data_IF_020048545173
#
_entry.id   IF_020048545173
#
_cell.length_a   1.000
_cell.length_b   1.000
_cell.length_c   1.000
_cell.angle_alpha   90.00
_cell.angle_beta   90.00
_cell.angle_gamma   90.00
#
_symmetry.space_group_name_H-M   'P 1'
#
loop_
_entity.id
_entity.type
_entity.pdbx_description
1 polymer ?
#
# COMPACT_ATOMS: atom_id res chain seq x y z
N UNK A 1 -31.97 -10.08 23.08
CA UNK A 1 -32.13 -9.99 21.83
C UNK A 1 -31.57 -7.90 21.61
N UNK A 2 -32.87 -7.24 22.78
CA UNK A 2 -32.48 -5.66 22.76
C UNK A 2 -31.59 -5.21 22.93
N UNK A 3 -30.77 -5.71 23.92
CA UNK A 3 -29.38 -5.42 24.45
C UNK A 3 -28.26 -5.76 23.33
N UNK A 4 -28.27 -6.97 22.80
CA UNK A 4 -27.46 -7.23 21.96
C UNK A 4 -27.75 -5.94 20.64
N UNK A 5 -28.70 -5.26 20.36
CA UNK A 5 -29.19 -4.22 18.93
C UNK A 5 -28.63 -3.02 20.09
N UNK A 6 -29.04 -3.34 20.93
CA UNK A 6 -28.91 -1.51 21.66
C UNK A 6 -27.34 -1.12 21.18
N UNK A 7 -26.00 -2.61 21.59
CA UNK A 7 -25.14 -2.48 21.84
C UNK A 7 -24.03 -2.32 20.18
N UNK A 8 -24.56 -2.86 19.36
CA UNK A 8 -24.08 -3.07 17.87
C UNK A 8 -24.43 -1.88 17.19
N UNK A 9 -25.85 -1.23 17.84
CA UNK A 9 -25.70 0.12 16.71
C UNK A 9 -25.19 1.10 18.02
N UNK A 10 -25.18 1.39 19.15
CA UNK A 10 -23.82 2.27 19.70
C UNK A 10 -22.49 1.94 19.13
N UNK A 11 -22.04 0.80 18.69
CA UNK A 11 -20.63 0.41 18.31
C UNK A 11 -21.05 1.13 16.83
N UNK A 12 -21.65 1.08 16.04
CA UNK A 12 -21.74 1.81 14.67
C UNK A 12 -21.38 3.20 14.99
N UNK A 13 -22.42 3.69 15.75
CA UNK A 13 -22.29 5.46 16.02
C UNK A 13 -20.76 5.90 16.50
N UNK A 14 -20.48 4.85 16.96
CA UNK A 14 -18.80 5.34 16.95
C UNK A 14 -18.17 4.96 16.48
N UNK A 15 -17.84 3.84 15.63
CA UNK A 15 -17.03 3.79 14.38
C UNK A 15 -17.39 5.03 13.11
N UNK A 16 -18.47 5.30 13.26
CA UNK A 16 -19.01 6.58 12.50
C UNK A 16 -18.61 8.17 12.82
N UNK A 17 -18.53 7.97 13.89
CA UNK A 17 -17.91 9.09 14.42
C UNK A 17 -16.38 9.07 14.32
N UNK A 18 -15.62 8.16 14.86
CA UNK A 18 -14.08 7.15 14.39
C UNK A 18 -13.72 7.71 12.69
N UNK A 19 -14.18 7.36 11.79
CA UNK A 19 -14.36 8.06 10.60
C UNK A 19 -14.49 9.35 10.32
N UNK A 20 -15.24 10.15 11.28
CA UNK A 20 -15.32 11.76 10.63
C UNK A 20 -14.39 12.02 11.30
N UNK A 21 -13.58 11.85 12.71
CA UNK A 21 -12.95 11.88 13.09
C UNK A 21 -11.41 12.32 11.95
N UNK A 22 -11.52 10.82 11.90
CA UNK A 22 -10.24 10.38 10.52
C UNK A 22 -9.73 11.40 9.83
N UNK A 23 -11.49 11.75 8.79
CA UNK A 23 -11.09 12.77 7.91
C UNK A 23 -10.73 14.22 8.33
N UNK A 24 -11.42 14.45 9.36
CA UNK A 24 -10.66 15.64 10.18
C UNK A 24 -9.49 15.96 10.46
N UNK A 25 -8.71 14.79 10.25
CA UNK A 25 -6.96 14.72 10.72
C UNK A 25 -6.89 14.26 11.91
N UNK A 26 -7.83 14.30 12.89
CA UNK A 26 -8.00 13.66 14.57
C UNK A 26 -7.80 12.42 14.39
N UNK A 27 -6.73 12.07 14.19
CA UNK A 27 -6.33 10.50 14.51
C UNK A 27 -6.27 9.70 15.95
N UNK A 28 -6.18 10.75 16.93
CA UNK A 28 -5.97 10.59 18.22
C UNK A 28 -7.25 10.30 18.63
N UNK A 29 -8.04 11.19 18.53
CA UNK A 29 -10.02 11.25 18.66
C UNK A 29 -10.87 9.98 17.89
N UNK A 30 -9.90 9.88 16.72
CA UNK A 30 -10.50 8.57 15.96
C UNK A 30 -10.08 7.25 16.63
N UNK A 31 -8.30 6.89 16.95
CA UNK A 31 -8.63 5.87 18.21
C UNK A 31 -9.39 5.58 18.98
N UNK A 32 -9.47 6.56 19.82
CA UNK A 32 -10.30 6.51 20.84
C UNK A 32 -11.22 6.20 20.79
N UNK A 33 -11.97 6.65 19.47
CA UNK A 33 -13.63 6.33 19.01
C UNK A 33 -13.66 4.83 18.57
N UNK A 34 -12.61 3.91 18.07
CA UNK A 34 -12.30 2.57 17.42
C UNK A 34 -12.28 1.64 18.40
N UNK A 35 -11.75 2.32 19.40
CA UNK A 35 -11.74 1.21 20.54
C UNK A 35 -12.79 1.08 21.48
N UNK A 36 -13.99 2.39 21.90
CA UNK A 36 -15.04 2.48 21.88
C UNK A 36 -15.85 1.23 21.43
N UNK A 37 -16.14 1.62 19.79
CA UNK A 37 -16.75 1.04 19.08
C UNK A 37 -16.39 -0.75 19.40
N UNK A 38 -14.93 -1.01 19.19
CA UNK A 38 -14.49 -2.58 19.59
C UNK A 38 -15.09 -3.01 20.85
N UNK A 39 -15.00 -2.19 22.18
CA UNK A 39 -15.67 -3.11 23.19
C UNK A 39 -17.30 -3.25 22.93
N UNK A 40 -17.83 -1.82 22.31
CA UNK A 40 -19.38 -2.24 22.43
C UNK A 40 -19.65 -3.79 21.80
N UNK A 41 -19.00 -3.59 20.38
CA UNK A 41 -19.21 -4.57 19.57
C UNK A 41 -18.78 -6.30 20.01
N UNK A 42 -17.78 -5.89 20.76
CA UNK A 42 -17.28 -7.10 21.39
C UNK A 42 -18.33 -7.69 22.32
N UNK A 43 -18.70 -7.11 22.74
CA UNK A 43 -19.58 -7.10 23.94
C UNK A 43 -20.82 -7.68 23.39
N UNK A 44 -21.47 -7.24 22.00
CA UNK A 44 -23.05 -7.54 21.77
C UNK A 44 -22.54 -9.01 21.45
N UNK A 45 -21.37 -9.47 20.54
CA UNK A 45 -21.04 -10.67 19.65
C UNK A 45 -20.69 -11.78 21.30
N UNK A 46 -20.54 -11.52 22.16
CA UNK A 46 -19.94 -12.43 23.81
C UNK A 46 -21.11 -12.60 24.22
N UNK A 47 -22.46 -11.75 23.69
CA UNK A 47 -24.10 -12.07 24.45
C UNK A 47 -24.66 -12.90 23.42
N UNK A 48 -24.14 -13.18 22.30
CA UNK A 48 -24.53 -14.04 21.73
C UNK A 48 -23.84 -15.61 20.99
N UNK A 49 -22.73 -15.43 21.78
CA UNK A 49 -21.33 -16.31 21.45
C UNK A 49 -21.97 -18.15 21.50
N UNK A 50 -22.98 -18.24 22.07
CA UNK A 50 -23.29 -19.57 22.77
C UNK A 50 -24.50 -19.76 21.53
N UNK A 51 -25.23 -18.89 20.79
CA UNK A 51 -26.22 -18.66 20.63
C UNK A 51 -26.45 -19.68 18.93
N UNK A 52 -26.36 -20.63 18.64
CA UNK A 52 -26.00 -21.45 17.44
C UNK A 52 -28.04 -21.38 16.65
N UNK A 53 -28.84 -20.75 17.40
CA UNK A 53 -30.17 -20.48 17.23
C UNK A 53 -30.26 -19.33 16.43
N UNK A 54 -28.95 -18.60 16.55
CA UNK A 54 -28.83 -17.29 15.66
C UNK A 54 -27.74 -17.07 15.07
N UNK A 55 -27.57 -18.17 14.55
CA UNK A 55 -26.06 -18.45 13.57
C UNK A 55 -26.18 -17.05 12.58
N UNK A 56 -26.92 -16.55 11.51
CA UNK A 56 -26.57 -15.27 10.93
C UNK A 56 -26.29 -14.30 11.86
N UNK A 57 -26.83 -13.73 13.07
CA UNK A 57 -26.14 -12.49 13.87
C UNK A 57 -25.17 -12.55 14.97
N UNK A 58 -24.81 -14.01 15.23
CA UNK A 58 -23.89 -14.41 15.64
C UNK A 58 -22.64 -14.25 14.88
N UNK A 59 -22.41 -14.74 13.51
CA UNK A 59 -21.51 -14.47 12.61
C UNK A 59 -21.64 -13.52 12.16
N UNK A 60 -22.26 -12.15 12.34
CA UNK A 60 -21.95 -10.90 11.81
C UNK A 60 -21.39 -10.40 12.90
N UNK A 61 -21.78 -10.17 14.25
CA UNK A 61 -21.07 -9.49 15.09
C UNK A 61 -19.54 -10.03 15.35
N UNK A 62 -19.33 -11.48 15.35
CA UNK A 62 -17.90 -11.38 15.63
C UNK A 62 -17.46 -11.19 14.29
N UNK A 63 -17.44 -11.47 13.30
CA UNK A 63 -17.17 -10.61 12.67
C UNK A 63 -17.07 -9.26 12.34
N UNK A 64 -17.62 -8.36 12.77
CA UNK A 64 -17.91 -7.01 13.06
C UNK A 64 -16.83 -6.37 14.22
N UNK A 65 -17.06 -7.63 15.21
CA UNK A 65 -16.17 -7.02 16.18
C UNK A 65 -14.51 -7.55 16.15
N UNK A 66 -14.04 -8.44 14.94
CA UNK A 66 -12.96 -8.93 14.83
C UNK A 66 -12.48 -7.80 14.13
N UNK A 67 -12.93 -7.55 12.76
CA UNK A 67 -12.59 -5.95 12.20
C UNK A 67 -12.16 -4.80 12.99
N UNK A 68 -12.89 -4.42 13.97
CA UNK A 68 -12.70 -3.19 14.74
C UNK A 68 -11.03 -4.05 15.82
N UNK A 69 -11.53 -4.85 16.21
CA UNK A 69 -9.85 -5.38 16.97
C UNK A 69 -8.95 -5.53 16.01
N UNK A 70 -9.17 -5.62 14.80
CA UNK A 70 -7.70 -5.45 13.75
C UNK A 70 -7.43 -3.44 13.47
N UNK A 71 -8.39 -3.08 13.35
CA UNK A 71 -8.52 -1.39 13.77
C UNK A 71 -7.54 -1.18 14.98
N UNK A 72 -7.95 -1.71 15.99
CA UNK A 72 -7.56 -1.58 17.35
C UNK A 72 -6.02 -2.05 17.60
N UNK A 73 -5.43 -2.61 16.48
CA UNK A 73 -4.22 -3.56 16.57
C UNK A 73 -4.79 -4.49 17.85
N UNK A 74 -5.39 -5.03 17.83
CA UNK A 74 -6.09 -5.96 19.34
C UNK A 74 -6.08 -7.18 18.66
N UNK A 75 -4.92 -8.11 17.77
CA UNK A 75 -4.90 -9.26 16.88
C UNK A 75 -5.27 -10.30 17.45
N UNK A 76 -4.38 -10.49 18.64
CA UNK A 76 -5.22 -11.93 19.52
C UNK A 76 -6.46 -11.92 19.93
N UNK A 77 -6.91 -10.92 19.79
CA UNK A 77 -8.70 -10.83 20.43
C UNK A 77 -9.53 -10.93 18.46
N UNK A 78 -8.70 -10.40 17.51
CA UNK A 78 -9.44 -10.29 16.06
C UNK A 78 -9.41 -12.11 16.31
N UNK A 79 -8.21 -12.77 16.14
CA UNK A 79 -7.68 -14.11 16.11
C UNK A 79 -9.41 -15.08 16.88
N UNK A 80 -9.59 -14.48 17.85
CA UNK A 80 -10.33 -15.55 19.10
C UNK A 80 -11.55 -15.52 18.26
N UNK A 81 -12.19 -13.91 18.07
CA UNK A 81 -13.03 -13.74 17.86
C UNK A 81 -13.65 -14.65 16.07
N UNK A 82 -12.46 -14.15 14.78
CA UNK A 82 -12.89 -15.00 13.95
C UNK A 82 -13.23 -16.63 14.25
N UNK A 83 -12.25 -17.27 15.38
CA UNK A 83 -12.50 -18.77 15.22
C UNK A 83 -13.63 -18.95 15.62
N UNK A 84 -13.95 -18.29 16.93
CA UNK A 84 -15.35 -18.61 17.33
C UNK A 84 -16.60 -18.40 16.50
N UNK A 85 -16.44 -17.41 15.47
CA UNK A 85 -17.53 -17.30 14.44
C UNK A 85 -17.15 -18.54 13.66
N UNK A 86 -15.99 -18.81 12.72
CA UNK A 86 -15.94 -20.13 12.04
C UNK A 86 -16.15 -21.36 12.66
N UNK A 87 -16.35 -21.69 14.05
CA UNK A 87 -16.63 -22.62 14.46
C UNK A 87 -18.10 -23.06 14.58
N UNK A 88 -18.92 -22.35 14.74
CA UNK A 88 -20.36 -22.70 13.86
C UNK A 88 -20.35 -22.35 12.49
N UNK A 89 -21.48 -22.52 11.67
CA UNK A 89 -21.69 -22.70 10.82
C UNK A 89 -22.66 -21.10 9.89
N UNK A 90 -21.79 -20.11 9.87
CA UNK A 90 -21.78 -19.01 9.27
C UNK A 90 -21.73 -18.74 7.82
N UNK A 91 -22.85 -18.02 7.15
CA UNK A 91 -22.91 -18.20 5.50
C UNK A 91 -22.10 -18.23 5.09
N UNK A 92 -21.80 -18.57 3.64
CA UNK A 92 -20.61 -18.69 3.20
C UNK A 92 -20.06 -17.47 2.95
N UNK A 93 -20.83 -16.12 2.93
CA UNK A 93 -20.02 -14.85 1.93
C UNK A 93 -19.62 -14.42 3.33
N UNK A 94 -20.10 -14.75 4.19
CA UNK A 94 -19.62 -14.49 6.33
C UNK A 94 -18.39 -14.93 6.15
N UNK A 95 -18.37 -16.69 5.96
CA UNK A 95 -17.18 -17.13 6.17
C UNK A 95 -15.88 -16.86 5.51
N UNK A 96 -16.28 -16.33 4.41
CA UNK A 96 -14.96 -15.94 3.16
C UNK A 96 -14.79 -14.78 3.68
N UNK A 97 -15.53 -13.68 4.00
CA UNK A 97 -14.80 -12.17 4.90
C UNK A 97 -14.25 -12.95 6.37
N UNK A 98 -14.51 -13.84 6.99
CA UNK A 98 -13.55 -13.97 8.24
C UNK A 98 -12.45 -14.63 7.95
N UNK A 99 -12.43 -15.57 6.86
CA UNK A 99 -11.15 -16.11 6.48
C UNK A 99 -10.26 -14.81 5.24
N UNK A 100 -10.45 -13.89 5.25
CA UNK A 100 -9.82 -12.82 4.49
C UNK A 100 -9.81 -11.94 6.40
N UNK A 101 -9.85 -11.70 6.59
CA UNK A 101 -9.55 -11.32 8.39
C UNK A 101 -8.73 -12.14 9.27
N UNK A 102 -9.27 -12.94 8.90
CA UNK A 102 -7.93 -14.68 9.47
C UNK A 102 -6.82 -14.52 8.77
N UNK A 103 -6.31 -13.93 7.47
CA UNK A 103 -5.43 -13.73 6.51
C UNK A 103 -4.58 -12.69 7.21
N UNK A 104 -5.48 -11.61 6.85
CA UNK A 104 -4.66 -10.21 7.97
C UNK A 104 -4.28 -10.62 9.00
N UNK A 105 -4.70 -11.10 10.07
CA UNK A 105 -4.33 -11.69 11.50
C UNK A 105 -3.31 -12.08 11.43
N UNK A 106 -2.99 -13.51 10.56
CA UNK A 106 -2.33 -14.45 10.23
C UNK A 106 -0.98 -13.47 9.46
N UNK A 107 -0.97 -13.02 8.61
CA UNK A 107 -0.03 -11.80 7.91
C UNK A 107 0.60 -10.80 9.47
N UNK A 108 0.00 -9.97 10.25
CA UNK A 108 0.48 -9.35 11.36
C UNK A 108 1.20 -10.06 12.02
N UNK A 109 0.82 -11.21 12.48
CA UNK A 109 1.29 -12.22 13.52
C UNK A 109 2.89 -12.96 12.72
N UNK A 110 2.51 -12.92 11.42
CA UNK A 110 4.19 -13.82 10.75
C UNK A 110 5.05 -12.51 10.86
N UNK A 111 4.43 -11.31 10.33
CA UNK A 111 5.68 -10.43 10.41
C UNK A 111 6.11 -9.68 12.39
N UNK A 112 5.06 -10.39 13.29
CA UNK A 112 5.69 -10.11 14.50
C UNK A 112 6.47 -11.44 14.59
N UNK A 113 5.81 -12.80 14.49
CA UNK A 113 7.10 -14.17 15.24
C UNK A 113 7.57 -14.56 14.39
N UNK A 114 7.67 -14.89 13.11
CA UNK A 114 8.93 -14.84 12.38
C UNK A 114 9.92 -13.78 12.69
N UNK A 115 10.93 -13.22 13.48
CA UNK A 115 12.17 -13.04 13.66
C UNK A 115 13.09 -13.47 12.73
N UNK A 116 12.89 -13.19 11.45
CA UNK A 116 14.33 -13.31 10.50
C UNK A 116 14.41 -11.91 11.13
N UNK A 117 16.15 -12.42 11.77
CA UNK A 117 16.83 -12.02 12.70
C UNK A 117 17.07 -10.68 11.05
N UNK A 118 16.98 -9.63 11.00
CA UNK A 118 16.87 -9.12 10.35
C UNK A 118 18.45 -8.16 10.25
N UNK A 119 19.43 -8.21 9.46
CA UNK A 119 20.82 -7.73 10.12
C UNK A 119 20.96 -6.24 9.09
N UNK A 120 21.20 -5.09 10.00
CA UNK A 120 21.10 -3.87 9.65
C UNK A 120 21.37 -3.58 8.77
N UNK A 121 20.41 -2.94 7.96
CA UNK A 121 20.30 -2.35 6.43
C UNK A 121 20.15 -3.64 5.53
N UNK A 122 19.15 -4.60 6.17
CA UNK A 122 18.26 -5.50 5.18
C UNK A 122 16.75 -4.99 5.72
N UNK A 123 16.02 -5.56 4.61
CA UNK A 123 14.69 -5.04 4.51
C UNK A 123 14.04 -6.02 3.70
N UNK A 124 12.91 -6.26 4.35
CA UNK A 124 12.21 -7.37 4.13
C UNK A 124 10.89 -7.06 3.51
N UNK A 125 10.53 -7.64 2.23
CA UNK A 125 9.62 -7.53 1.17
C UNK A 125 8.26 -8.82 1.67
N UNK A 126 6.86 -8.65 1.96
CA UNK A 126 6.49 -9.68 2.27
C UNK A 126 4.91 -9.75 1.56
N UNK A 127 4.61 -10.66 0.86
CA UNK A 127 3.05 -10.52 -0.01
C UNK A 127 2.31 -11.85 0.60
N UNK A 128 1.11 -11.16 0.75
CA UNK A 128 -0.27 -12.45 1.04
C UNK A 128 -1.29 -12.22 -0.22
N UNK A 129 -1.92 -13.14 0.15
CA UNK A 129 -3.20 -12.98 -1.29
C UNK A 129 -3.27 -14.13 -1.58
N UNK A 130 -4.61 -14.05 -2.52
CA UNK A 130 -4.98 -15.19 -3.43
C UNK A 130 -4.31 -16.18 -3.96
N UNK A 131 -3.30 -15.16 -4.77
CA UNK A 131 -2.46 -15.79 -5.67
C UNK A 131 -1.10 -16.33 -4.81
N UNK A 132 -0.90 -15.94 -3.66
CA UNK A 132 0.77 -16.06 -2.70
C UNK A 132 0.13 -17.25 -1.70
N UNK A 133 1.04 -18.92 -2.25
CA UNK A 133 1.37 -19.52 -1.71
C UNK A 133 2.59 -19.62 -0.62
N UNK A 134 2.60 -20.93 0.06
CA UNK A 134 4.07 -21.02 1.62
C UNK A 134 5.01 -20.94 0.50
N UNK A 135 5.95 -19.50 0.66
CA UNK A 135 7.22 -19.42 -0.10
C UNK A 135 7.03 -19.09 -1.84
N UNK A 136 6.41 -19.51 -2.28
CA UNK A 136 5.87 -19.11 -3.93
C UNK A 136 4.82 -17.77 -4.06
N UNK A 137 5.18 -17.21 -5.12
CA UNK A 137 4.21 -15.94 -5.36
C UNK A 137 4.74 -16.11 -7.28
N UNK A 138 3.29 -15.54 -7.75
CA UNK A 138 3.76 -15.45 -9.54
C UNK A 138 4.87 -14.39 -9.82
N UNK A 139 5.94 -14.54 -10.48
CA UNK A 139 6.66 -13.62 -10.52
C UNK A 139 6.63 -11.89 -11.24
N UNK A 140 5.07 -11.87 -12.26
CA UNK A 140 4.69 -11.08 -12.53
C UNK A 140 4.21 -9.98 -10.94
N UNK A 141 3.81 -10.68 -9.93
CA UNK A 141 2.99 -10.41 -8.66
C UNK A 141 4.58 -9.50 -7.80
N UNK A 142 5.96 -10.35 -8.06
CA UNK A 142 7.41 -10.01 -7.12
C UNK A 142 7.32 -8.89 -7.81
N UNK A 143 8.11 -8.81 -9.38
CA UNK A 143 9.15 -8.31 -9.64
C UNK A 143 8.88 -6.67 -10.04
N UNK A 144 7.60 -6.42 -10.25
CA UNK A 144 7.58 -5.01 -10.15
C UNK A 144 7.44 -4.22 -9.10
N UNK A 145 7.34 -4.79 -8.00
CA UNK A 145 6.98 -4.53 -6.40
C UNK A 145 8.91 -4.26 -5.86
N UNK A 146 9.31 -5.65 -6.28
CA UNK A 146 10.92 -5.39 -5.90
C UNK A 146 11.67 -3.95 -6.46
N UNK A 147 11.41 -3.92 -8.11
CA UNK A 147 11.95 -2.39 -8.86
C UNK A 147 11.42 -1.06 -8.34
N UNK A 148 10.09 -1.49 -7.47
CA UNK A 148 9.19 -0.18 -7.11
C UNK A 148 10.39 0.31 -5.93
N UNK A 149 10.41 -0.44 -4.78
CA UNK A 149 11.32 -0.60 -4.01
C UNK A 149 12.75 -0.32 -4.17
N UNK A 150 13.40 -0.43 -5.44
CA UNK A 150 15.01 -0.30 -5.21
C UNK A 150 15.02 0.88 -6.07
N UNK A 151 13.41 1.82 -6.47
CA UNK A 151 13.77 2.51 -7.38
C UNK A 151 13.18 3.78 -6.02
N UNK A 152 12.16 3.22 -5.60
CA UNK A 152 12.12 4.63 -4.23
C UNK A 152 13.17 4.41 -3.23
N UNK A 153 14.43 3.40 -2.94
CA UNK A 153 15.23 3.84 -1.91
C UNK A 153 15.97 4.08 -2.35
N UNK A 154 16.73 4.73 -4.37
CA UNK A 154 17.15 5.51 -4.68
C UNK A 154 16.71 6.93 -4.87
N UNK A 155 15.77 7.30 -4.53
CA UNK A 155 14.56 8.30 -4.96
C UNK A 155 14.95 9.21 -3.21
N UNK A 156 14.98 8.19 -2.51
CA UNK A 156 14.94 8.81 -1.05
C UNK A 156 16.14 9.07 -0.89
N UNK A 157 17.32 7.77 -1.43
CA UNK A 157 18.89 8.07 -0.90
C UNK A 157 18.95 9.79 -1.52
N UNK A 158 18.07 10.00 -3.02
CA UNK A 158 18.80 11.14 -3.56
C UNK A 158 18.23 12.50 -2.48
N UNK A 159 17.10 12.05 -1.82
CA UNK A 159 16.34 13.69 -1.89
C UNK A 159 17.50 13.16 0.15
N UNK A 160 17.10 12.56 0.68
CA UNK A 160 18.08 12.36 2.01
C UNK A 160 19.35 12.94 1.74
N UNK A 161 19.77 13.26 0.79
CA UNK A 161 20.96 13.83 0.13
C UNK A 161 21.34 15.05 -0.17
N UNK A 162 20.07 15.30 -0.46
CA UNK A 162 19.38 17.09 -0.51
C UNK A 162 19.77 17.70 -2.11
N UNK A 163 19.72 16.39 -3.15
CA UNK A 163 20.00 16.51 -4.28
C UNK A 163 18.26 16.92 -5.33
N UNK A 164 18.11 18.20 -6.31
CA UNK A 164 17.22 17.96 -6.92
C UNK A 164 16.61 16.95 -7.84
N UNK A 165 15.42 17.10 -7.71
CA UNK A 165 14.85 16.14 -8.57
C UNK A 165 15.58 15.60 -10.01
N UNK A 166 15.48 14.61 -10.71
CA UNK A 166 16.61 14.47 -11.99
C UNK A 166 15.44 13.68 -12.59
N UNK A 167 14.62 13.92 -13.86
CA UNK A 167 14.01 13.06 -14.86
C UNK A 167 14.61 12.11 -15.41
N UNK A 168 15.97 12.93 -15.77
CA UNK A 168 17.11 12.41 -16.89
C UNK A 168 18.53 12.25 -16.36
N UNK A 169 19.07 10.94 -16.59
CA UNK A 169 20.41 10.40 -16.05
C UNK A 169 20.23 9.07 -15.64
N UNK A 170 20.20 8.00 -15.91
CA UNK A 170 20.44 7.25 -15.56
C UNK A 170 21.38 7.65 -13.71
N UNK A 171 21.52 6.05 -13.21
CA UNK A 171 21.81 6.40 -11.90
C UNK A 171 23.57 6.91 -11.96
N UNK A 172 23.21 8.08 -11.12
CA UNK A 172 24.31 9.22 -11.65
C UNK A 172 25.39 8.63 -11.47
N UNK A 173 26.98 8.96 -11.96
CA UNK A 173 28.01 8.63 -11.96
C UNK A 173 28.99 8.24 -10.44
N UNK A 174 28.12 8.87 -9.03
CA UNK A 174 28.26 8.89 -7.91
C UNK A 174 26.98 7.86 -7.46
N UNK A 175 26.60 6.95 -8.33
CA UNK A 175 26.26 5.43 -7.61
C UNK A 175 26.62 4.98 -6.45
N UNK A 176 26.39 5.49 -5.30
CA UNK A 176 27.07 4.93 -4.04
C UNK A 176 26.59 3.56 -4.39
N UNK A 177 27.78 2.18 -4.75
CA UNK A 177 27.55 1.00 -4.00
C UNK A 177 27.17 0.39 -2.79
N UNK A 178 27.01 1.65 -1.84
CA UNK A 178 26.26 1.32 -0.95
C UNK A 178 24.24 1.07 -0.96
N UNK A 179 24.10 1.84 -1.97
CA UNK A 179 22.57 1.39 -2.16
C UNK A 179 22.32 0.23 -3.53
N UNK A 180 22.93 -0.45 -3.74
CA UNK A 180 23.05 -1.27 -4.96
C UNK A 180 22.10 -2.51 -3.75
N UNK A 181 21.24 -3.00 -4.75
CA UNK A 181 20.13 -3.77 -4.01
C UNK A 181 20.42 -5.35 -4.22
N UNK A 182 20.78 -6.38 -2.99
CA UNK A 182 20.66 -7.36 -2.95
C UNK A 182 19.84 -8.05 -2.85
N UNK A 183 19.26 -9.47 -3.76
CA UNK A 183 18.34 -10.19 -3.21
C UNK A 183 19.01 -11.71 -2.11
N UNK A 184 18.21 -11.45 -1.26
CA UNK A 184 18.36 -12.78 0.16
C UNK A 184 17.47 -14.03 -0.87
N UNK A 185 17.34 -15.25 -0.05
CA UNK A 185 16.52 -16.68 -0.99
C UNK A 185 15.45 -16.29 0.01
N UNK A 186 13.91 -16.60 -0.68
CA UNK A 186 12.91 -16.50 -0.17
C UNK A 186 12.87 -16.95 1.10
N UNK A 187 12.08 -16.25 2.43
CA UNK A 187 11.72 -17.43 3.43
C UNK A 187 10.43 -17.58 3.72
N UNK A 188 10.10 -18.89 3.69
CA UNK A 188 9.18 -19.89 3.90
C UNK A 188 7.84 -19.60 4.99
N UNK A 189 6.90 -19.25 4.71
CA UNK A 189 5.32 -18.71 5.40
C UNK A 189 4.28 -17.95 4.99
N UNK A 190 4.82 -16.96 4.50
CA UNK A 190 4.13 -15.93 3.29
C UNK A 190 5.35 -15.86 1.87
N UNK A 191 5.22 -15.49 1.30
CA UNK A 191 6.23 -14.82 0.38
C UNK A 191 6.68 -13.78 0.52
N UNK A 192 7.98 -14.06 1.27
CA UNK A 192 9.06 -12.81 1.71
C UNK A 192 10.05 -13.27 0.92
N UNK A 193 10.60 -11.74 0.55
CA UNK A 193 12.00 -11.79 0.08
C UNK A 193 13.02 -10.56 0.99
N UNK A 194 14.00 -10.73 1.28
CA UNK A 194 14.72 -9.96 1.74
C UNK A 194 16.20 -9.35 1.21
N UNK A 195 15.67 -8.23 0.89
CA UNK A 195 16.63 -7.10 0.20
C UNK A 195 17.77 -6.45 1.10
N UNK A 196 18.74 -6.74 0.49
CA UNK A 196 20.02 -6.17 1.16
C UNK A 196 20.88 -4.43 0.70
N UNK A 197 20.61 -3.56 1.18
CA UNK A 197 21.20 -2.25 0.31
C UNK A 197 22.62 -2.23 1.04
N UNK A 198 23.67 -2.00 -0.35
CA UNK A 198 25.12 -2.13 0.51
C UNK A 198 25.92 -3.17 -0.06
N UNK A 199 27.39 -3.13 -0.12
CA UNK A 199 28.36 -3.85 -0.18
C UNK A 199 28.41 -4.50 1.02
N UNK A 200 28.73 -6.18 0.55
CA UNK A 200 28.48 -7.16 1.61
C UNK A 200 29.52 -7.30 3.07
N UNK A 201 30.15 -6.21 2.87
CA UNK A 201 31.33 -6.04 3.94
C UNK A 201 31.77 -4.80 4.64
N UNK A 202 31.02 -4.01 4.84
CA UNK A 202 31.10 -3.17 4.89
C UNK A 202 30.62 -2.90 7.00
N UNK A 203 31.00 -3.44 7.70
CA UNK A 203 31.09 -3.36 8.90
C UNK A 203 30.90 -1.99 9.59
N UNK A 204 29.57 -1.87 10.07
CA UNK A 204 29.32 -0.13 11.05
C UNK A 204 30.30 -0.12 11.49
N UNK A 205 30.96 0.60 11.95
CA UNK A 205 32.05 1.54 13.09
C UNK A 205 30.33 1.69 14.16
N UNK A 206 30.68 1.36 15.58
CA UNK A 206 29.55 1.72 16.73
C UNK A 206 29.39 3.10 16.46
N UNK A 207 27.91 3.64 16.45
CA UNK A 207 28.17 5.32 16.88
C UNK A 207 27.73 6.22 14.93
N UNK A 208 28.52 5.42 14.03
CA UNK A 208 28.25 5.60 12.62
C UNK A 208 26.80 6.17 12.29
N UNK A 209 25.94 6.67 11.88
CA UNK A 209 24.93 6.93 11.06
C UNK A 209 25.23 6.17 9.61
N UNK A 210 24.65 4.94 9.40
CA UNK A 210 25.00 4.37 8.31
C UNK A 210 23.84 5.16 7.38
N UNK A 211 24.19 5.45 6.05
CA UNK A 211 23.29 6.07 5.19
C UNK A 211 22.22 5.41 4.72
N UNK A 212 22.60 4.03 4.34
CA UNK A 212 21.73 3.18 3.99
C UNK A 212 20.49 3.06 5.29
N UNK A 213 20.75 2.93 6.23
CA UNK A 213 19.75 3.48 7.70
C UNK A 213 19.09 4.07 7.62
N UNK A 214 19.44 5.33 7.14
CA UNK A 214 18.87 6.46 7.19
C UNK A 214 17.69 6.21 6.42
N UNK A 215 17.97 6.54 5.30
CA UNK A 215 17.35 6.22 3.95
C UNK A 215 16.08 5.02 4.52
N UNK A 216 16.32 4.20 4.75
CA UNK A 216 15.19 3.09 5.29
C UNK A 216 14.33 3.47 5.91
N UNK A 217 15.14 4.27 7.07
CA UNK A 217 14.20 5.13 8.14
C UNK A 217 13.01 5.74 7.11
N UNK A 218 13.25 7.06 6.85
CA UNK A 218 13.19 7.69 5.99
C UNK A 218 11.73 7.18 4.92
N UNK A 219 11.88 5.44 4.05
CA UNK A 219 11.24 5.00 3.60
C UNK A 219 9.86 4.98 4.37
N UNK A 220 10.34 4.29 5.08
CA UNK A 220 9.51 3.46 6.37
C UNK A 220 8.51 4.54 6.91
N UNK A 221 8.96 5.61 7.48
CA UNK A 221 8.04 6.87 8.09
C UNK A 221 7.24 7.53 6.76
N UNK A 222 7.55 7.37 5.63
CA UNK A 222 6.76 7.52 4.29
C UNK A 222 5.88 7.25 4.08
N UNK A 223 5.77 5.79 3.94
CA UNK A 223 5.20 4.37 3.77
C UNK A 223 3.97 3.81 5.07
N UNK A 224 4.21 4.52 6.09
CA UNK A 224 3.73 4.45 7.21
C UNK A 224 2.79 5.64 6.93
N UNK A 225 3.05 7.06 6.78
CA UNK A 225 2.20 7.94 6.51
C UNK A 225 1.01 7.97 5.75
N UNK A 226 1.80 6.99 4.53
CA UNK A 226 1.11 6.33 3.54
C UNK A 226 -0.22 5.68 3.66
N UNK A 227 0.56 4.50 4.38
CA UNK A 227 -0.69 3.25 5.02
C UNK A 227 -1.77 3.43 5.95
N UNK A 228 -1.47 5.07 6.77
CA UNK A 228 -2.37 5.75 7.48
C UNK A 228 -3.25 6.51 6.88
N UNK A 229 -3.09 6.84 5.31
CA UNK A 229 -4.01 7.75 4.86
C UNK A 229 -3.59 9.06 5.11
N UNK A 230 -2.40 9.51 5.93
CA UNK A 230 -2.10 10.77 6.36
C UNK A 230 -1.26 11.63 5.10
N UNK A 231 -2.02 11.98 3.92
CA UNK A 231 -1.38 12.51 2.81
C UNK A 231 -0.94 14.36 2.29
N UNK A 232 -1.60 14.66 3.84
CA UNK A 232 -1.15 15.99 4.64
C UNK A 232 0.31 15.94 4.63
N UNK A 233 0.21 15.28 6.20
CA UNK A 233 1.92 15.02 6.87
C UNK A 233 3.15 13.91 5.99
N UNK A 234 2.56 13.70 5.01
CA UNK A 234 3.67 13.35 3.91
C UNK A 234 3.82 14.15 2.84
N UNK A 235 3.23 15.02 2.08
CA UNK A 235 3.11 16.14 1.75
C UNK A 235 4.05 17.11 2.43
N UNK A 236 3.89 17.32 4.05
CA UNK A 236 4.71 17.90 4.41
C UNK A 236 6.27 17.47 4.66
N UNK A 237 6.42 16.16 4.52
CA UNK A 237 7.77 15.36 4.91
C UNK A 237 8.46 15.22 3.48
N UNK A 238 7.80 15.41 2.46
CA UNK A 238 8.48 15.47 0.91
C UNK A 238 7.89 16.43 0.06
N UNK A 239 8.41 17.54 0.65
CA UNK A 239 8.04 19.10 0.10
C UNK A 239 8.07 19.55 -1.54
N UNK A 240 9.18 18.49 -1.64
CA UNK A 240 9.11 18.27 -3.53
C UNK A 240 8.13 18.04 -4.48
N UNK A 241 7.45 18.56 -4.98
CA UNK A 241 6.76 18.22 -5.49
C UNK A 241 6.69 16.81 -6.46
N UNK A 242 7.87 16.94 -7.16
CA UNK A 242 7.92 15.75 -8.28
C UNK A 242 8.53 14.48 -7.43
N UNK A 243 9.02 14.52 -5.95
CA UNK A 243 9.47 13.81 -4.96
C UNK A 243 8.80 13.04 -4.60
N UNK A 244 7.38 13.55 -4.18
CA UNK A 244 6.32 13.62 -3.54
C UNK A 244 5.45 12.51 -4.61
N UNK A 245 5.26 12.89 -6.17
CA UNK A 245 4.50 12.79 -7.10
C UNK A 245 5.26 10.95 -7.26
N UNK A 246 6.34 11.25 -7.90
CA UNK A 246 7.00 10.11 -7.79
C UNK A 246 7.01 8.67 -6.96
N UNK A 247 7.13 9.33 -5.44
CA UNK A 247 6.95 8.56 -4.51
C UNK A 247 5.73 7.85 -3.95
N UNK A 248 4.04 8.82 -4.60
CA UNK A 248 3.10 8.31 -4.19
C UNK A 248 3.04 6.97 -5.44
N UNK A 249 3.01 7.40 -6.86
CA UNK A 249 3.18 6.49 -7.49
C UNK A 249 3.66 5.26 -7.51
N UNK A 250 5.00 4.99 -7.05
CA UNK A 250 5.89 4.09 -6.78
C UNK A 250 5.27 3.27 -5.56
N UNK A 251 5.05 4.09 -4.82
CA UNK A 251 4.16 3.27 -3.67
C UNK A 251 2.58 2.31 -4.32
N UNK A 252 2.29 2.66 -5.18
CA UNK A 252 0.78 2.38 -5.79
C UNK A 252 1.45 0.93 -6.37
N UNK A 253 2.31 1.10 -6.70
CA UNK A 253 3.15 -0.22 -7.97
C UNK A 253 3.41 -1.10 -6.53
N UNK A 254 3.94 -0.84 -5.21
CA UNK A 254 4.11 -1.46 -4.26
C UNK A 254 2.80 -1.83 -3.81
N UNK A 255 1.75 -1.40 -3.81
CA UNK A 255 0.49 -1.44 -2.81
C UNK A 255 -0.41 -2.71 -3.23
N UNK A 256 -1.08 -3.41 -2.45
CA UNK A 256 -1.88 -4.07 -3.00
C UNK A 256 -3.10 -4.03 -3.82
N UNK A 257 -3.08 -4.99 -5.11
CA UNK A 257 -4.22 -4.91 -6.03
C UNK A 257 -5.65 -4.79 -5.35
N UNK A 258 -5.86 -5.92 -4.25
CA UNK A 258 -7.01 -6.10 -3.97
C UNK A 258 -7.49 -6.97 -4.11
N UNK A 259 -7.17 -7.99 -5.17
CA UNK A 259 -7.69 -9.14 -5.79
C UNK A 259 -6.75 -9.85 -5.30
N UNK A 260 -5.55 -10.33 -5.97
CA UNK A 260 -4.75 -11.10 -6.30
C UNK A 260 -4.16 -11.08 -4.97
N UNK A 261 -3.40 -9.68 -4.62
CA UNK A 261 -2.81 -9.61 -3.68
C UNK A 261 -3.24 -8.43 -2.74
N UNK A 262 -3.48 -8.77 -1.76
CA UNK A 262 -4.50 -7.94 -0.51
C UNK A 262 -3.82 -7.17 0.61
N UNK A 263 -2.49 -8.05 0.76
CA UNK A 263 -1.21 -7.14 1.53
C UNK A 263 -0.14 -7.27 1.45
N UNK A 264 0.66 -6.09 1.64
CA UNK A 264 2.02 -5.69 1.39
C UNK A 264 2.83 -5.48 2.51
N UNK A 265 3.35 -6.28 3.54
CA UNK A 265 4.58 -5.63 4.03
C UNK A 265 5.73 -5.73 3.81
N UNK A 266 6.17 -4.42 4.66
CA UNK A 266 7.56 -3.87 4.70
C UNK A 266 8.29 -3.86 6.06
N UNK A 267 9.33 -4.76 6.22
CA UNK A 267 9.83 -4.69 7.45
C UNK A 267 11.01 -4.34 7.24
N UNK A 268 12.01 -3.77 8.30
CA UNK A 268 13.35 -3.30 8.10
C UNK A 268 13.79 -3.47 9.81
N UNK A 269 15.02 -3.83 9.83
CA UNK A 269 15.87 -3.84 11.66
C UNK A 269 16.50 -2.89 11.47
N UNK A 270 16.40 -1.57 12.75
CA UNK A 270 17.23 -0.42 12.47
C UNK A 270 17.73 -0.30 14.12
N UNK A 271 18.54 -0.17 14.34
CA UNK A 271 19.41 0.34 15.88
C UNK A 271 18.66 -0.76 16.66
N UNK A 272 18.23 -1.82 16.76
CA UNK A 272 17.63 -2.93 17.74
C UNK A 272 16.15 -2.79 17.79
N UNK A 273 16.14 -2.37 16.57
CA UNK A 273 14.23 -1.89 17.01
C UNK A 273 13.76 -2.10 15.43
N UNK A 274 13.05 -3.53 15.36
CA UNK A 274 12.13 -3.99 14.01
C UNK A 274 10.97 -2.73 13.68
N UNK A 275 10.83 -2.30 12.84
CA UNK A 275 9.96 -1.40 12.25
C UNK A 275 8.64 -2.06 11.15
N UNK A 276 8.14 -2.27 11.16
CA UNK A 276 7.20 -2.61 9.88
C UNK A 276 6.04 -1.85 9.38
N UNK A 277 5.76 -1.68 8.47
CA UNK A 277 4.63 -1.53 8.05
C UNK A 277 3.73 -2.30 6.83
N UNK A 278 2.59 -2.18 7.64
CA UNK A 278 1.75 -2.69 6.35
C UNK A 278 0.88 -1.81 5.29
N UNK A 279 0.58 -2.18 3.79
CA UNK A 279 0.01 -1.79 2.90
C UNK A 279 -0.95 -2.37 2.91
N UNK A 280 -2.43 -2.09 3.46
CA UNK A 280 -3.80 -3.16 3.40
C UNK A 280 -4.68 -2.08 1.88
N UNK A 281 -4.45 -0.56 1.67
CA UNK A 281 -4.94 0.04 0.71
C UNK A 281 -5.09 -0.31 -0.57
N UNK A 282 -6.05 -0.55 -1.22
CA UNK A 282 -5.39 -0.96 -2.32
C UNK A 282 -4.63 0.13 -3.78
N UNK A 283 -4.09 -0.48 -4.74
CA UNK A 283 -3.56 1.04 -5.47
C UNK A 283 -4.55 1.89 -5.81
N UNK A 284 -5.88 1.33 -6.65
CA UNK A 284 -6.65 2.40 -6.94
C UNK A 284 -7.36 3.19 -5.85
N UNK A 285 -7.16 3.21 -4.81
CA UNK A 285 -7.56 4.10 -3.95
C UNK A 285 -6.75 4.89 -3.11
N UNK A 286 -4.97 4.95 -3.83
CA UNK A 286 -4.16 5.73 -3.45
C UNK A 286 -3.70 6.78 -4.27
N UNK A 287 -4.01 7.98 -4.14
CA UNK A 287 -3.94 8.97 -5.29
C UNK A 287 -2.65 10.42 -4.64
N UNK A 288 -1.83 10.57 -5.70
CA UNK A 288 -1.43 11.75 -5.45
C UNK A 288 -1.96 13.37 -5.30
N UNK A 289 -3.77 13.33 -6.04
CA UNK A 289 -4.21 14.68 -5.81
C UNK A 289 -5.08 14.99 -4.69
N UNK A 290 -4.88 15.48 -3.65
CA UNK A 290 -5.94 15.70 -2.85
C UNK A 290 -7.14 16.08 -2.93
N UNK A 291 -8.45 15.20 -2.22
CA UNK A 291 -9.72 15.25 -2.68
C UNK A 291 -10.55 16.86 -2.37
N UNK A 292 -9.51 17.55 -1.78
CA UNK A 292 -9.97 19.08 -1.74
C UNK A 292 -9.48 19.60 -3.06
N UNK A 293 -8.68 19.62 -3.81
CA UNK A 293 -8.06 20.06 -4.98
C UNK A 293 -8.73 19.77 -6.32
N UNK A 294 -9.37 18.56 -6.09
CA UNK A 294 -10.16 17.82 -6.93
C UNK A 294 -11.48 18.32 -7.49
N UNK A 295 -12.04 19.24 -5.88
CA UNK A 295 -13.09 20.38 -5.80
C UNK A 295 -12.84 21.32 -6.86
N UNK A 296 -11.76 22.27 -7.17
CA UNK A 296 -11.53 23.11 -7.76
C UNK A 296 -11.30 23.28 -8.93
N UNK A 297 -10.79 21.86 -9.69
CA UNK A 297 -10.39 21.54 -10.84
C UNK A 297 -11.44 21.61 -12.05
N UNK A 298 -11.35 23.03 -12.90
CA UNK A 298 -12.49 23.26 -13.94
C UNK A 298 -11.98 22.16 -15.16
N UNK A 299 -12.04 21.14 -14.83
CA UNK A 299 -11.14 20.28 -15.92
C UNK A 299 -11.83 19.03 -15.94
N UNK A 300 -12.64 18.42 -16.87
CA UNK A 300 -13.45 16.93 -16.89
C UNK A 300 -12.37 15.88 -16.69
N UNK A 301 -12.70 15.63 -15.83
CA UNK A 301 -11.66 14.21 -15.70
C UNK A 301 -12.29 12.45 -16.82
N UNK A 302 -11.10 12.27 -17.32
CA UNK A 302 -11.18 11.36 -18.75
C UNK A 302 -10.31 10.06 -18.19
N UNK A 303 -10.48 8.97 -18.81
CA UNK A 303 -9.78 7.59 -18.34
C UNK A 303 -9.33 7.84 -19.94
N UNK A 304 -8.44 7.12 -20.29
CA UNK A 304 -8.06 7.08 -21.99
C UNK A 304 -7.21 5.54 -22.22
N UNK A 305 -7.82 3.98 -22.59
CA UNK A 305 -6.88 3.28 -22.33
C UNK A 305 -6.53 2.75 -23.81
N UNK A 306 -5.22 2.22 -23.80
CA UNK A 306 -4.18 2.45 -25.16
C UNK A 306 -2.88 1.92 -25.41
N UNK A 307 -2.26 1.69 -26.37
CA UNK A 307 -1.04 1.52 -26.14
C UNK A 307 -0.21 2.63 -26.36
N UNK A 308 0.94 2.18 -24.78
CA UNK A 308 2.39 3.61 -24.89
C UNK A 308 3.27 3.54 -25.82
N UNK A 309 2.78 4.12 -26.87
CA UNK A 309 3.34 4.39 -28.07
C UNK A 309 5.08 5.65 -28.20
N UNK A 310 5.11 6.57 -27.17
CA UNK A 310 5.70 7.67 -27.34
C UNK A 310 5.81 8.12 -25.70
N UNK A 311 7.23 8.44 -25.50
CA UNK A 311 7.66 8.74 -24.11
C UNK A 311 8.54 9.74 -23.95
N UNK A 312 8.11 11.01 -24.10
CA UNK A 312 9.19 11.91 -24.10
C UNK A 312 9.65 12.83 -22.70
N UNK A 313 11.08 12.74 -22.15
CA UNK A 313 11.34 13.39 -21.19
C UNK A 313 12.17 14.59 -21.35
N UNK A 314 12.30 15.41 -22.47
CA UNK A 314 12.84 16.23 -22.91
C UNK A 314 13.06 17.64 -22.36
N UNK A 315 11.57 17.67 -21.97
CA UNK A 315 11.87 19.09 -21.18
C UNK A 315 11.75 18.88 -19.52
N UNK A 316 12.38 19.33 -18.82
CA UNK A 316 12.56 19.54 -17.61
C UNK A 316 11.63 19.85 -16.26
N UNK A 317 10.46 20.34 -16.88
CA UNK A 317 9.29 21.07 -16.15
C UNK A 317 8.05 19.80 -16.11
N UNK A 318 7.94 19.46 -17.64
CA UNK A 318 7.31 18.16 -18.17
C UNK A 318 7.61 17.32 -19.00
N UNK A 319 6.61 16.19 -18.77
CA UNK A 319 6.80 15.19 -20.13
C UNK A 319 5.71 14.77 -20.91
N UNK A 320 5.89 14.32 -21.89
CA UNK A 320 4.87 13.81 -22.65
C UNK A 320 4.64 12.45 -23.53
N UNK A 321 3.38 11.84 -23.17
CA UNK A 321 3.13 10.89 -23.59
C UNK A 321 2.08 10.46 -24.62
N UNK A 322 2.41 9.54 -25.59
CA UNK A 322 0.99 9.18 -26.79
C UNK A 322 0.83 7.78 -26.96
N UNK A 323 -0.37 7.53 -26.20
CA UNK A 323 -1.04 6.53 -26.51
C UNK A 323 -1.84 6.48 -27.97
N UNK A 324 -1.87 5.00 -28.25
CA UNK A 324 -3.27 5.29 -29.37
C UNK A 324 -4.29 3.68 -29.02
N UNK A 325 -5.30 4.05 -28.99
CA UNK A 325 -6.31 3.96 -28.12
C UNK A 325 -6.86 2.69 -29.69
N UNK A 326 -7.23 1.54 -29.30
CA UNK A 326 -8.09 0.34 -30.22
C UNK A 326 -8.72 0.72 -31.38
N UNK A 327 -9.35 2.35 -31.27
CA UNK A 327 -10.05 2.70 -32.43
C UNK A 327 -8.74 3.49 -33.29
N UNK A 328 -7.90 3.43 -33.25
CA UNK A 328 -6.62 3.84 -33.83
C UNK A 328 -6.47 5.57 -33.45
N UNK A 329 -7.41 5.92 -32.52
CA UNK A 329 -6.99 7.47 -32.28
C UNK A 329 -5.81 8.21 -31.14
N UNK A 330 -5.14 9.00 -31.73
CA UNK A 330 -3.39 8.90 -30.88
C UNK A 330 -4.27 10.58 -29.61
N UNK A 331 -3.60 9.90 -28.29
CA UNK A 331 -4.05 10.89 -27.55
C UNK A 331 -2.85 11.40 -26.89
N UNK A 332 -2.57 12.57 -26.69
CA UNK A 332 -1.38 13.37 -26.17
C UNK A 332 -1.54 13.40 -24.95
N UNK A 333 -0.50 13.04 -24.11
CA UNK A 333 -0.95 13.31 -22.91
C UNK A 333 1.00 13.91 -21.87
N UNK A 334 0.32 14.83 -21.44
CA UNK A 334 1.34 15.72 -20.72
C UNK A 334 1.27 14.99 -19.35
N UNK A 335 2.41 14.96 -18.88
CA UNK A 335 3.14 14.35 -17.71
C UNK A 335 4.07 14.69 -16.92
N UNK A 336 3.40 15.45 -15.28
CA UNK A 336 4.26 16.07 -14.53
C UNK A 336 5.51 15.53 -14.09
N UNK A 337 6.25 16.39 -13.68
CA UNK A 337 7.90 16.04 -13.25
C UNK A 337 7.64 15.03 -12.32
N UNK A 338 8.33 13.78 -12.34
CA UNK A 338 8.22 12.90 -11.54
C UNK A 338 7.63 11.43 -11.40
N UNK A 339 7.29 11.29 -13.04
CA UNK A 339 6.16 10.51 -13.26
C UNK A 339 7.27 9.70 -14.93
N UNK A 340 7.69 10.60 -15.51
CA UNK A 340 7.93 9.78 -16.66
C UNK A 340 9.05 8.95 -16.99
N UNK A 341 10.22 8.85 -16.27
CA UNK A 341 11.06 8.18 -15.92
C UNK A 341 10.99 6.37 -14.92
N UNK A 342 10.43 7.07 -14.08
CA UNK A 342 10.25 5.76 -13.18
C UNK A 342 8.78 4.51 -13.35
N UNK A 343 8.04 5.49 -13.30
CA UNK A 343 6.47 5.16 -13.54
C UNK A 343 6.17 4.78 -15.29
N UNK A 344 5.53 5.92 -16.51
CA UNK A 344 5.57 5.76 -18.02
C UNK A 344 6.38 4.79 -18.20
N UNK A 345 7.86 5.54 -18.75
CA UNK A 345 8.74 4.88 -19.35
C UNK A 345 8.66 2.91 -19.17
N UNK A 346 8.67 2.46 -18.15
CA UNK A 346 8.26 1.39 -18.35
C UNK A 346 7.19 0.16 -18.59
N UNK A 347 6.29 0.97 -18.93
CA UNK A 347 5.16 0.99 -19.38
C UNK A 347 5.24 1.11 -20.98
N UNK A 348 6.28 1.44 -21.32
CA UNK A 348 6.59 1.14 -22.90
C UNK A 348 6.27 0.29 -23.46
N UNK A 349 5.51 0.07 -24.63
CA UNK A 349 4.95 -0.22 -25.80
C UNK A 349 3.75 -1.66 -25.04
N UNK A 350 3.28 -0.99 -23.93
CA UNK A 350 2.19 -1.94 -23.41
C UNK A 350 0.77 -1.47 -23.59
N UNK A 351 -0.24 -1.69 -23.24
CA UNK A 351 -2.03 -1.19 -23.25
C UNK A 351 -1.61 -0.94 -21.76
N UNK A 352 -1.97 0.32 -21.64
CA UNK A 352 -2.27 1.46 -20.22
C UNK A 352 -3.78 2.01 -20.32
N UNK A 353 -4.20 2.21 -18.81
CA UNK A 353 -5.20 2.81 -18.58
C UNK A 353 -4.55 3.87 -18.31
N UNK A 354 -4.75 5.46 -18.53
CA UNK A 354 -4.50 6.99 -18.49
C UNK A 354 -5.43 7.31 -17.97
N UNK A 355 -5.46 7.66 -16.42
CA UNK A 355 -6.51 8.41 -15.98
C UNK A 355 -6.10 9.96 -15.60
N UNK A 356 -6.38 10.84 -15.90
CA UNK A 356 -6.63 12.42 -15.82
C UNK A 356 -7.30 13.59 -16.19
N UNK A 357 -6.56 14.53 -16.60
CA UNK A 357 -7.97 15.73 -16.73
C UNK A 357 -7.79 16.45 -17.55
N UNK A 358 -8.71 16.58 -18.56
CA UNK A 358 -8.65 17.49 -19.75
C UNK A 358 -9.11 18.72 -19.27
N UNK A 359 -7.80 19.97 -19.64
CA UNK A 359 -8.18 21.35 -19.78
C UNK A 359 -8.01 21.92 -21.10
N UNK A 360 -8.89 22.83 -21.61
CA UNK A 360 -8.75 23.05 -23.26
C UNK A 360 -7.70 22.09 -24.09
N UNK A 361 -8.17 21.31 -24.14
CA UNK A 361 -7.90 19.96 -25.41
C UNK A 361 -6.58 19.38 -24.77
N UNK A 362 -5.70 19.82 -23.73
CA UNK A 362 -4.47 19.26 -23.28
C UNK A 362 -5.54 18.29 -22.11
N UNK A 363 -4.47 17.12 -22.06
CA UNK A 363 -5.00 15.96 -21.44
C UNK A 363 -3.53 16.31 -20.31
N UNK A 364 -3.70 16.42 -18.81
CA UNK A 364 -2.79 16.27 -17.91
C UNK A 364 -2.61 14.70 -16.98
N UNK A 365 -1.93 13.81 -17.60
CA UNK A 365 -1.81 12.96 -16.68
C UNK A 365 -1.94 13.23 -14.86
N UNK A 366 -3.37 12.42 -14.62
CA UNK A 366 -3.25 11.89 -12.87
C UNK A 366 -2.37 10.53 -12.07
N UNK A 367 -2.51 9.79 -13.31
CA UNK A 367 -2.41 8.37 -13.10
C UNK A 367 -2.40 7.48 -13.93
N UNK A 368 -1.50 6.22 -14.21
CA UNK A 368 -1.14 5.49 -15.44
C UNK A 368 -0.74 3.77 -14.39
N UNK A 369 -1.63 3.00 -14.72
CA UNK A 369 -1.98 1.75 -14.66
C UNK A 369 -1.80 0.75 -15.93
N UNK A 370 -1.18 -0.29 -15.86
CA UNK A 370 -1.19 -1.73 -16.99
C UNK A 370 -2.87 -1.78 -17.46
N UNK A 371 -3.39 -1.70 -18.07
CA UNK A 371 -4.77 -2.41 -18.69
C UNK A 371 -4.48 -3.65 -18.54
N UNK A 372 -5.40 -4.04 -17.31
CA UNK A 372 -5.66 -5.83 -17.20
C UNK A 372 -6.55 -6.35 -18.52
N UNK A 373 -5.27 -7.29 -18.30
CA UNK A 373 -5.31 -8.26 -20.02
C UNK A 373 -6.93 -8.84 -19.46
N UNK A 374 -8.07 -8.97 -20.62
CA UNK A 374 -9.19 -9.66 -20.17
C UNK A 374 -8.97 -10.70 -20.35
N UNK A 375 -8.24 -11.67 -19.50
CA UNK A 375 -8.29 -13.10 -19.23
C UNK A 375 -9.15 -14.14 -19.46
N UNK A 376 -10.26 -13.66 -20.40
CA UNK A 376 -11.39 -14.52 -21.07
C UNK A 376 -11.49 -14.37 -22.28
N UNK A 377 -9.77 -14.28 -22.90
CA UNK A 377 -10.02 -15.63 -24.55
C UNK A 377 -8.51 -15.99 -24.54
N UNK A 378 -8.93 -17.25 -23.88
CA UNK A 378 -8.14 -18.47 -25.10
C UNK A 378 -9.10 -19.27 -24.99
N UNK A 379 -9.08 -20.05 -26.19
CA UNK A 379 -10.00 -21.18 -26.64
C UNK A 379 -9.73 -22.71 -26.14
#
# INVERSE_FOLDING_TARGET
>A
MKEVTRLHRTAMEFAGAAFLAQRQGDFKRADELHREAFEKERQAANEVANRVDLELTRSVLHRSAASLALICKETREAERLIARALSGDPPAEIADELRDLLEEVLFERHLELRGAVLQPGEFQLSLAGSVVGFGVAPSEQVLPRVRAVETLMHRTADRCGGHDFRERGGRGQNHDQRMTLHLSVPRAASFAITLRFGTGQQLCLPGMKNFPMVVTEDLLDCLGLLANQDMRALRDKIADEAYFRNFVALARTIAPDGEKIKLVGLTAFNRNRERKVALTTPRGKISAVDTEDQALGTGQRIEVRGTLLEADARNETKGCIRLVSSDGKTHKVSVPRGMVSDIVKPMFGREVVVAGVRKKGEITLEDVDLAESDASEMP
#
